data_IF_263104980188
#
_entry.id   IF_263104980188
#
_cell.length_a   1.000
_cell.length_b   1.000
_cell.length_c   1.000
_cell.angle_alpha   90.00
_cell.angle_beta   90.00
_cell.angle_gamma   90.00
#
_symmetry.space_group_name_H-M   'P 1'
#
loop_
_entity.id
_entity.type
_entity.pdbx_description
1 polymer ?
#
# COMPACT_ATOMS: atom_id res chain seq x y z
N UNK A 1 9.29 -6.97 -4.14
CA UNK A 1 8.01 -7.69 -3.55
C UNK A 1 7.88 -8.05 -2.35
N UNK A 2 9.45 -8.78 -2.48
CA UNK A 2 10.39 -9.14 -1.01
C UNK A 2 10.18 -8.26 0.22
N UNK A 3 10.60 -6.89 -0.46
CA UNK A 3 10.61 -5.87 0.48
C UNK A 3 9.49 -5.08 0.80
N UNK A 4 8.50 -5.37 0.16
CA UNK A 4 6.96 -4.87 0.84
C UNK A 4 6.22 -5.61 1.39
N UNK A 5 6.85 -7.08 1.33
CA UNK A 5 6.36 -8.24 2.20
C UNK A 5 6.80 -8.54 3.76
N UNK A 6 7.82 -7.39 3.46
CA UNK A 6 8.74 -7.21 5.17
C UNK A 6 9.73 -7.93 5.10
N UNK A 7 10.65 -8.72 3.93
CA UNK A 7 11.37 -9.37 3.74
C UNK A 7 12.74 -8.12 3.85
N UNK A 8 13.82 -7.51 4.49
CA UNK A 8 14.54 -6.94 4.37
C UNK A 8 16.27 -7.13 3.89
N UNK A 9 16.19 -8.23 3.47
CA UNK A 9 17.63 -8.98 2.36
C UNK A 9 18.25 -8.04 1.53
N UNK A 10 17.28 -7.24 0.59
CA UNK A 10 17.83 -6.93 -0.31
C UNK A 10 19.16 -5.85 -0.05
N UNK A 11 18.52 -4.59 1.02
CA UNK A 11 19.88 -3.90 1.61
C UNK A 11 20.67 -4.51 3.04
N UNK A 12 21.93 -4.52 2.16
CA UNK A 12 23.02 -4.73 3.48
C UNK A 12 22.84 -4.09 4.57
N UNK A 13 22.29 -2.72 4.55
CA UNK A 13 22.75 -2.20 5.30
C UNK A 13 21.20 -2.07 6.71
N UNK A 14 20.28 -2.47 6.00
CA UNK A 14 18.38 -3.00 6.89
C UNK A 14 19.09 -4.01 7.46
N UNK A 15 17.87 -4.00 8.50
CA UNK A 15 17.71 -4.75 9.43
C UNK A 15 17.55 -6.36 9.39
N UNK A 16 17.70 -6.87 8.31
CA UNK A 16 17.39 -8.29 7.58
C UNK A 16 18.91 -8.76 7.76
N UNK A 17 20.30 -7.77 7.84
CA UNK A 17 21.44 -8.26 7.68
C UNK A 17 22.28 -8.32 9.69
N UNK A 18 21.14 -7.97 10.23
CA UNK A 18 21.89 -7.71 12.05
C UNK A 18 22.35 -9.21 12.09
N UNK A 19 23.37 -9.43 12.50
CA UNK A 19 24.09 -10.28 13.18
C UNK A 19 23.75 -10.89 14.65
N UNK A 20 23.62 -12.36 14.77
CA UNK A 20 23.01 -12.33 16.35
C UNK A 20 24.65 -11.78 16.90
N UNK A 21 24.63 -11.44 18.55
CA UNK A 21 25.57 -10.85 19.58
C UNK A 21 25.93 -12.32 19.87
N UNK A 22 27.30 -12.07 19.93
CA UNK A 22 28.31 -13.10 20.52
C UNK A 22 28.38 -12.43 22.10
N UNK A 23 27.83 -12.77 23.08
CA UNK A 23 28.29 -12.80 24.64
C UNK A 23 29.45 -13.64 25.28
N UNK A 24 30.12 -13.16 25.53
CA UNK A 24 31.21 -13.61 26.59
C UNK A 24 30.40 -14.31 27.66
N UNK A 25 30.71 -15.73 27.97
CA UNK A 25 30.05 -16.20 29.23
C UNK A 25 31.21 -16.25 30.38
N UNK A 26 31.14 -15.64 31.32
CA UNK A 26 31.86 -16.53 32.31
C UNK A 26 31.30 -17.17 33.73
N UNK A 27 32.00 -18.05 34.08
CA UNK A 27 32.08 -18.85 34.94
C UNK A 27 31.73 -18.43 36.27
N UNK A 28 30.31 -18.98 37.36
CA UNK A 28 30.75 -18.27 38.27
C UNK A 28 31.41 -19.02 39.66
N UNK A 29 31.79 -19.81 39.14
CA UNK A 29 32.26 -20.76 40.29
C UNK A 29 33.95 -21.41 39.53
N UNK A 30 34.33 -20.80 38.69
CA UNK A 30 35.12 -21.01 38.51
C UNK A 30 36.48 -19.79 37.89
N UNK A 31 37.78 -19.44 37.90
CA UNK A 31 38.86 -18.83 38.48
C UNK A 31 39.74 -19.12 37.68
N UNK A 32 39.87 -18.12 36.72
CA UNK A 32 41.58 -18.30 35.90
C UNK A 32 42.54 -17.13 37.00
N UNK A 33 43.66 -17.28 36.49
CA UNK A 33 44.85 -16.41 37.24
C UNK A 33 45.46 -15.60 36.33
N UNK A 34 45.51 -14.36 35.53
CA UNK A 34 45.92 -13.97 34.73
C UNK A 34 47.77 -14.23 35.25
N UNK A 35 48.25 -14.72 34.06
CA UNK A 35 49.83 -14.79 34.18
C UNK A 35 50.70 -14.06 34.58
N UNK A 36 50.26 -12.79 34.02
CA UNK A 36 51.02 -11.35 33.78
C UNK A 36 51.13 -10.68 35.39
N UNK A 37 49.32 -10.52 35.79
CA UNK A 37 49.19 -9.49 36.69
C UNK A 37 48.96 -10.14 38.06
N UNK A 38 48.81 -11.71 37.85
CA UNK A 38 48.33 -12.64 39.53
C UNK A 38 47.01 -12.09 39.79
N UNK A 39 46.10 -11.71 39.19
CA UNK A 39 44.61 -10.98 39.87
C UNK A 39 44.20 -12.70 39.39
N UNK A 40 42.95 -12.80 40.09
CA UNK A 40 41.84 -14.02 39.60
C UNK A 40 40.91 -12.92 39.09
N UNK A 41 40.98 -14.08 37.93
CA UNK A 41 39.55 -13.53 37.07
C UNK A 41 38.65 -14.57 36.56
N UNK A 42 37.26 -13.96 36.52
CA UNK A 42 36.09 -15.38 35.97
C UNK A 42 36.64 -15.96 35.00
N UNK A 43 36.57 -17.84 34.82
CA UNK A 43 36.95 -18.51 33.71
C UNK A 43 35.66 -18.02 32.40
N UNK A 44 36.37 -18.12 31.57
CA UNK A 44 35.72 -17.32 30.13
C UNK A 44 35.65 -18.76 29.98
N UNK A 45 33.66 -18.70 29.68
CA UNK A 45 32.91 -20.24 29.19
C UNK A 45 32.78 -19.56 27.28
N UNK A 46 32.19 -20.61 26.95
CA UNK A 46 31.64 -20.73 25.55
C UNK A 46 31.41 -19.46 25.29
N UNK A 47 31.61 -18.82 24.28
CA UNK A 47 30.44 -17.53 23.74
C UNK A 47 29.26 -17.91 23.21
N UNK A 48 28.13 -17.35 23.93
CA UNK A 48 26.52 -17.58 23.80
C UNK A 48 26.47 -16.71 22.55
N UNK A 49 25.87 -17.50 21.79
CA UNK A 49 25.03 -16.33 20.76
C UNK A 49 23.75 -16.32 21.20
N UNK A 50 23.32 -14.74 20.89
CA UNK A 50 22.29 -14.26 21.60
C UNK A 50 21.44 -13.83 19.76
N UNK A 51 20.18 -14.16 20.07
CA UNK A 51 19.46 -13.29 18.96
C UNK A 51 19.26 -11.92 18.72
N UNK A 52 19.29 -11.07 18.20
CA UNK A 52 18.74 -9.77 18.14
C UNK A 52 17.47 -9.02 17.44
N UNK A 53 17.08 -8.10 17.87
CA UNK A 53 15.63 -7.89 18.16
C UNK A 53 15.64 -7.25 16.09
N UNK A 54 14.59 -7.74 15.43
CA UNK A 54 14.35 -7.65 14.21
C UNK A 54 12.83 -6.65 13.90
N UNK A 55 12.84 -5.25 14.32
CA UNK A 55 11.64 -4.65 14.26
C UNK A 55 11.71 -3.88 12.70
N UNK A 56 10.35 -5.10 11.95
CA UNK A 56 9.72 -4.62 10.39
C UNK A 56 8.82 -3.54 10.79
N UNK A 57 8.95 -2.75 9.93
CA UNK A 57 7.71 -1.56 9.75
C UNK A 57 6.94 -1.74 8.58
N UNK A 58 5.62 -1.73 8.75
CA UNK A 58 4.40 -1.92 6.99
C UNK A 58 4.67 -0.89 6.37
N UNK A 59 5.73 0.07 6.59
CA UNK A 59 6.20 1.62 5.81
C UNK A 59 5.49 1.08 4.85
N UNK A 60 6.31 0.58 3.44
CA UNK A 60 6.36 0.54 2.02
C UNK A 60 4.87 -0.30 1.89
N UNK A 61 4.58 -0.87 2.79
CA UNK A 61 2.69 -1.49 2.42
C UNK A 61 1.65 0.01 2.49
N UNK A 62 2.26 0.50 3.27
CA UNK A 62 0.95 2.01 3.94
C UNK A 62 1.05 2.95 2.66
N UNK A 63 2.67 2.92 2.39
CA UNK A 63 2.56 4.11 1.15
C UNK A 63 2.02 3.66 -0.26
N UNK A 64 2.26 2.55 -0.32
CA UNK A 64 1.61 1.76 -1.68
C UNK A 64 0.17 1.88 -1.71
N UNK A 65 -0.32 1.51 -0.70
CA UNK A 65 -1.56 2.06 -0.12
C UNK A 65 -2.43 3.57 -0.17
N UNK A 66 -1.72 4.38 0.20
CA UNK A 66 -2.35 5.24 -0.19
C UNK A 66 -2.59 6.17 -1.28
N UNK A 67 -1.23 5.44 -2.18
CA UNK A 67 -1.11 5.69 -3.41
C UNK A 67 -2.33 5.48 -3.87
N UNK A 68 -2.37 4.00 -4.03
CA UNK A 68 -3.42 3.43 -4.84
C UNK A 68 -5.07 4.03 -4.43
N UNK A 69 -5.26 4.44 -3.20
CA UNK A 69 -6.42 4.98 -2.36
C UNK A 69 -6.62 6.67 -3.58
N UNK A 70 -5.53 7.56 -3.52
CA UNK A 70 -5.79 8.73 -4.00
C UNK A 70 -6.02 8.79 -5.91
N UNK A 71 -5.47 7.49 -6.01
CA UNK A 71 -5.25 7.10 -7.70
C UNK A 71 -6.79 6.51 -8.09
N UNK A 72 -7.43 5.31 -7.73
CA UNK A 72 -8.35 4.43 -8.04
C UNK A 72 -9.67 4.99 -6.48
N UNK A 73 -9.21 5.35 -5.16
CA UNK A 73 -10.16 5.07 -4.47
C UNK A 73 -11.39 5.92 -4.53
N UNK A 74 -11.81 6.97 -5.09
CA UNK A 74 -12.65 7.45 -5.24
C UNK A 74 -13.97 6.86 -6.04
N UNK A 75 -14.83 7.38 -6.44
CA UNK A 75 -16.12 6.86 -7.57
C UNK A 75 -15.92 7.02 -8.66
N UNK A 76 -15.71 5.72 -9.36
CA UNK A 76 -15.87 5.66 -10.84
C UNK A 76 -17.08 6.02 -11.66
N UNK A 77 -16.78 6.87 -11.95
CA UNK A 77 -17.30 8.02 -13.39
C UNK A 77 -17.41 6.99 -14.28
N UNK A 78 -18.20 6.36 -15.20
CA UNK A 78 -18.04 6.24 -16.82
C UNK A 78 -19.22 7.34 -17.33
N UNK A 79 -18.50 8.06 -18.51
CA UNK A 79 -19.44 9.03 -19.69
C UNK A 79 -18.87 8.38 -20.78
N UNK A 80 -20.01 9.00 -21.65
CA UNK A 80 -19.59 8.90 -23.36
C UNK A 80 -20.08 9.75 -24.17
N UNK A 81 -20.07 9.99 -24.90
CA UNK A 81 -20.12 11.08 -26.03
C UNK A 81 -22.22 10.67 -26.62
N UNK A 82 -21.89 9.64 -26.96
CA UNK A 82 -23.24 9.22 -27.05
C UNK A 82 -23.99 8.20 -26.16
N UNK A 83 -24.74 8.40 -25.17
CA UNK A 83 -25.58 7.67 -24.10
C UNK A 83 -26.55 6.54 -24.90
N UNK A 84 -26.10 5.76 -25.33
CA UNK A 84 -27.20 4.80 -26.09
C UNK A 84 -27.40 3.26 -25.18
N UNK A 85 -27.86 2.42 -26.04
CA UNK A 85 -28.33 1.01 -25.25
C UNK A 85 -26.69 0.24 -25.33
N UNK A 86 -25.96 0.30 -26.39
CA UNK A 86 -24.62 -0.35 -26.28
C UNK A 86 -23.95 0.14 -25.07
N UNK A 87 -23.82 1.63 -24.79
CA UNK A 87 -23.14 2.21 -23.48
C UNK A 87 -23.74 2.07 -22.36
N UNK A 88 -25.03 1.61 -22.11
CA UNK A 88 -25.58 1.16 -21.14
C UNK A 88 -25.06 -0.21 -20.52
N UNK A 89 -25.38 -0.86 -21.25
CA UNK A 89 -24.37 -2.43 -21.66
C UNK A 89 -23.07 -2.56 -21.10
N UNK A 90 -22.10 -1.34 -21.83
CA UNK A 90 -21.13 -1.34 -21.54
C UNK A 90 -20.66 -1.15 -19.72
N UNK A 91 -21.45 -0.10 -19.36
CA UNK A 91 -21.38 0.31 -17.85
C UNK A 91 -21.60 -0.75 -17.17
N UNK A 92 -22.97 -1.74 -17.29
CA UNK A 92 -23.22 -3.16 -16.63
C UNK A 92 -21.93 -3.98 -16.71
N UNK A 93 -21.09 -4.21 -17.85
CA UNK A 93 -19.79 -5.34 -17.91
C UNK A 93 -18.90 -4.89 -16.94
N UNK A 94 -18.71 -3.44 -17.21
CA UNK A 94 -17.35 -2.84 -16.66
C UNK A 94 -17.00 -2.65 -15.53
N UNK A 95 -18.10 -1.72 -14.97
CA UNK A 95 -18.46 -1.45 -13.71
C UNK A 95 -18.58 -3.17 -12.71
N UNK A 96 -19.87 -3.79 -12.89
CA UNK A 96 -20.00 -5.17 -12.47
C UNK A 96 -19.67 -6.32 -12.82
N UNK A 97 -19.67 -6.97 -14.15
CA UNK A 97 -18.95 -8.06 -13.91
C UNK A 97 -17.81 -8.15 -14.03
N UNK A 98 -16.87 -7.42 -14.55
CA UNK A 98 -15.59 -7.04 -14.96
C UNK A 98 -14.95 -6.72 -13.17
N UNK A 99 -15.94 -5.74 -12.54
CA UNK A 99 -15.31 -5.31 -11.58
C UNK A 99 -14.32 -4.37 -11.70
N UNK A 100 -13.85 -3.46 -12.61
CA UNK A 100 -12.49 -3.01 -13.37
C UNK A 100 -12.03 -2.01 -12.13
N UNK A 101 -12.62 -1.58 -11.30
CA UNK A 101 -12.28 -0.53 -10.42
C UNK A 101 -11.31 -1.35 -9.20
N UNK A 102 -11.54 -2.31 -8.48
CA UNK A 102 -10.91 -3.35 -8.02
C UNK A 102 -10.06 -3.83 -9.04
N UNK A 103 -9.98 -4.04 -10.17
CA UNK A 103 -9.09 -4.66 -11.17
C UNK A 103 -7.74 -3.73 -11.62
N UNK A 104 -8.19 -2.60 -11.33
CA UNK A 104 -7.10 -1.12 -11.46
C UNK A 104 -6.36 -1.18 -10.19
N UNK A 105 -7.28 -1.23 -9.05
CA UNK A 105 -6.50 -0.77 -7.27
C UNK A 105 -5.64 -2.04 -7.50
N UNK A 106 -5.90 -3.31 -7.83
CA UNK A 106 -4.83 -4.65 -7.71
C UNK A 106 -3.39 -4.62 -8.94
N UNK A 107 -4.04 -3.44 -10.36
CA UNK A 107 -3.44 -3.37 -11.18
C UNK A 107 -1.86 -2.72 -10.75
N UNK A 108 -2.44 -0.89 -10.01
CA UNK A 108 -1.64 -0.08 -9.89
C UNK A 108 -1.08 -0.47 -8.45
N UNK A 109 -1.16 -1.37 -7.31
CA UNK A 109 -0.63 -1.87 -6.47
C UNK A 109 0.37 -3.01 -6.92
N UNK A 110 0.01 -3.73 -7.81
CA UNK A 110 1.14 -4.60 -8.31
C UNK A 110 2.49 -3.56 -9.08
N UNK A 111 1.59 -2.86 -10.21
CA UNK A 111 2.81 -1.73 -10.32
C UNK A 111 3.28 -0.96 -8.96
N UNK A 112 3.38 -0.11 -8.81
CA UNK A 112 4.05 0.68 -7.62
C UNK A 112 4.42 -0.40 -6.80
N UNK A 113 4.22 -1.82 -6.82
CA UNK A 113 5.05 -2.25 -5.58
C UNK A 113 5.98 -3.64 -6.34
N UNK A 114 6.03 -3.90 -7.63
CA UNK A 114 6.84 -5.15 -8.15
C UNK A 114 7.36 -3.99 -9.32
N UNK A 115 7.24 -2.85 -9.69
CA UNK A 115 7.58 -2.25 -11.02
C UNK A 115 6.76 -2.41 -11.90
N UNK A 116 6.34 -3.32 -12.19
CA UNK A 116 5.95 -3.82 -13.63
C UNK A 116 4.27 -5.00 -13.43
N UNK A 117 3.60 -4.57 -13.76
CA UNK A 117 2.27 -5.07 -14.17
C UNK A 117 1.58 -5.57 -15.28
N UNK A 118 0.87 -6.65 -15.60
CA UNK A 118 0.08 -6.69 -17.02
C UNK A 118 -1.20 -6.90 -16.54
N UNK A 119 -2.68 -6.33 -17.35
CA UNK A 119 -4.29 -6.82 -17.13
C UNK A 119 -4.08 -7.36 -18.18
N UNK A 120 -4.25 -8.99 -18.63
CA UNK A 120 -5.16 -9.69 -19.63
C UNK A 120 -6.59 -10.04 -19.54
N UNK A 121 -6.85 -9.40 -20.99
CA UNK A 121 -8.57 -10.01 -21.41
C UNK A 121 -8.76 -11.10 -21.84
N UNK A 122 -9.71 -11.75 -21.64
CA UNK A 122 -9.57 -13.21 -22.12
C UNK A 122 -11.44 -13.94 -22.24
N UNK A 123 -11.79 -14.59 -23.63
CA UNK A 123 -13.19 -14.90 -23.53
C UNK A 123 -13.11 -16.09 -23.11
N UNK A 124 -14.55 -16.66 -22.07
CA UNK A 124 -14.26 -17.85 -21.77
C UNK A 124 -15.79 -17.83 -21.99
N UNK A 125 -15.78 -19.31 -22.64
CA UNK A 125 -17.35 -19.75 -23.59
C UNK A 125 -17.45 -21.05 -22.28
N UNK A 126 -18.87 -20.75 -21.69
CA UNK A 126 -19.77 -21.59 -20.80
C UNK A 126 -20.33 -22.32 -21.43
N UNK A 127 -21.24 -23.48 -20.55
CA UNK A 127 -21.57 -25.25 -20.84
C UNK A 127 -22.93 -24.46 -21.46
N UNK A 128 -23.58 -23.61 -21.87
CA UNK A 128 -24.81 -22.60 -22.27
C UNK A 128 -24.10 -21.95 -23.90
N UNK A 129 -22.98 -22.22 -24.43
CA UNK A 129 -22.44 -21.59 -25.48
C UNK A 129 -22.37 -20.21 -25.31
N UNK A 130 -22.57 -19.26 -23.89
CA UNK A 130 -22.61 -18.15 -24.39
C UNK A 130 -21.07 -17.57 -23.89
N UNK A 131 -20.59 -16.95 -24.84
CA UNK A 131 -19.31 -16.03 -24.04
C UNK A 131 -19.70 -15.44 -23.47
N UNK A 132 -18.27 -14.72 -22.43
CA UNK A 132 -18.24 -13.89 -21.53
C UNK A 132 -16.89 -13.39 -21.19
N UNK A 133 -16.47 -12.24 -21.10
CA UNK A 133 -15.29 -11.70 -20.94
C UNK A 133 -15.08 -11.62 -19.36
N UNK A 134 -13.59 -12.34 -19.43
CA UNK A 134 -12.97 -12.48 -18.34
C UNK A 134 -11.22 -11.32 -18.08
N UNK A 135 -10.92 -11.16 -17.20
CA UNK A 135 -9.90 -10.22 -16.80
C UNK A 135 -9.34 -10.77 -15.88
N UNK A 136 -7.72 -10.79 -15.83
CA UNK A 136 -6.90 -11.69 -14.48
C UNK A 136 -5.19 -10.65 -15.30
N UNK A 137 -4.90 -10.17 -13.88
CA UNK A 137 -3.73 -9.64 -13.63
C UNK A 137 -2.23 -10.49 -13.40
N UNK A 138 -1.52 -10.59 -14.51
CA UNK A 138 -0.56 -10.72 -14.29
C UNK A 138 1.06 -9.54 -13.94
N UNK A 139 1.40 -10.63 -12.68
CA UNK A 139 2.70 -9.90 -12.37
C UNK A 139 3.68 -10.51 -11.64
N UNK A 140 4.67 -10.35 -10.57
CA UNK A 140 5.73 -11.24 -10.72
C UNK A 140 5.29 -12.18 -9.57
N UNK A 141 5.87 -13.19 -10.02
CA UNK A 141 5.24 -14.47 -9.17
C UNK A 141 5.87 -13.91 -7.47
N UNK A 142 5.26 -14.85 -6.76
CA UNK A 142 5.57 -14.69 -4.74
C UNK A 142 6.93 -15.16 -4.88
N UNK A 143 6.67 -16.43 -5.13
CA UNK A 143 7.50 -17.28 -4.94
C UNK A 143 9.68 -16.66 -5.85
N UNK A 144 10.69 -16.89 -5.62
CA UNK A 144 11.78 -16.65 -5.90
C UNK A 144 12.35 -17.60 -7.31
N UNK A 145 11.98 -18.80 -7.58
CA UNK A 145 11.47 -19.64 -8.14
C UNK A 145 11.13 -19.71 -9.04
N UNK A 146 9.97 -18.81 -9.54
CA UNK A 146 9.39 -18.81 -10.81
C UNK A 146 9.58 -17.43 -11.18
N UNK A 147 10.69 -17.65 -12.38
CA UNK A 147 10.90 -15.57 -12.96
C UNK A 147 9.31 -15.90 -14.11
N UNK A 148 8.68 -14.60 -14.14
CA UNK A 148 8.17 -13.90 -14.93
C UNK A 148 8.57 -13.16 -15.71
N UNK A 149 8.86 -12.83 -16.51
CA UNK A 149 9.33 -11.75 -17.47
C UNK A 149 8.13 -11.21 -18.27
N UNK A 150 8.07 -9.78 -18.92
CA UNK A 150 7.01 -9.28 -19.69
C UNK A 150 8.32 -8.33 -20.55
N UNK A 151 7.53 -8.84 -22.34
CA UNK A 151 8.36 -8.42 -23.04
C UNK A 151 7.08 -7.35 -23.98
N UNK A 152 7.09 -6.21 -23.50
CA UNK A 152 6.44 -5.07 -24.41
C UNK A 152 7.35 -5.23 -25.66
N UNK A 153 6.42 -5.21 -26.98
CA UNK A 153 7.06 -4.49 -28.31
C UNK A 153 6.15 -3.69 -29.21
N UNK A 154 6.93 -2.53 -28.69
CA UNK A 154 6.39 -1.29 -29.30
C UNK A 154 6.33 -1.20 -31.20
N UNK A 155 5.91 -0.35 -32.13
CA UNK A 155 6.18 0.01 -33.12
C UNK A 155 6.90 1.19 -33.34
N UNK A 156 6.78 1.55 -34.36
CA UNK A 156 7.60 3.02 -34.56
C UNK A 156 6.61 4.40 -34.37
N UNK A 157 5.10 3.87 -34.21
CA UNK A 157 4.62 5.18 -33.71
C UNK A 157 3.81 4.71 -32.21
N UNK A 158 5.09 3.74 -30.99
CA UNK A 158 4.90 3.88 -29.48
C UNK A 158 3.43 3.05 -29.72
N UNK A 159 3.08 2.61 -30.65
CA UNK A 159 1.31 1.71 -30.06
C UNK A 159 2.18 0.26 -30.40
N UNK A 160 1.69 -0.65 -28.81
CA UNK A 160 2.05 -1.85 -28.75
C UNK A 160 1.24 -2.97 -29.41
N UNK A 161 2.02 -3.22 -30.68
CA UNK A 161 2.15 -4.42 -31.77
C UNK A 161 2.17 -5.69 -31.18
N UNK A 162 2.67 -6.15 -29.58
CA UNK A 162 3.19 -7.51 -29.68
C UNK A 162 3.32 -7.38 -27.79
N UNK A 163 2.62 -8.46 -27.15
CA UNK A 163 2.91 -8.80 -25.97
C UNK A 163 3.65 -10.00 -25.43
N UNK A 164 4.60 -10.24 -24.99
CA UNK A 164 5.56 -11.66 -24.51
C UNK A 164 5.54 -11.79 -23.35
N UNK A 165 4.74 -12.67 -23.05
CA UNK A 165 4.88 -13.09 -20.94
C UNK A 165 5.45 -14.59 -21.21
N UNK A 166 6.22 -14.74 -20.86
CA UNK A 166 7.68 -15.96 -19.95
C UNK A 166 7.25 -16.36 -18.67
N UNK A 167 6.73 -17.05 -18.35
CA UNK A 167 6.67 -17.68 -16.89
C UNK A 167 6.69 -19.56 -16.60
N UNK A 168 7.58 -19.68 -15.71
CA UNK A 168 7.06 -21.32 -15.20
C UNK A 168 6.27 -22.08 -14.69
N UNK A 169 5.42 -22.92 -15.48
CA UNK A 169 4.45 -23.71 -14.85
C UNK A 169 4.97 -24.98 -14.61
N UNK A 170 4.34 -26.15 -13.46
CA UNK A 170 4.09 -27.13 -13.47
C UNK A 170 3.36 -27.91 -14.47
N UNK A 171 3.66 -28.86 -15.61
CA UNK A 171 2.98 -29.40 -16.31
C UNK A 171 3.58 -31.38 -16.13
N UNK A 172 2.53 -31.90 -16.32
CA UNK A 172 2.80 -33.50 -15.49
C UNK A 172 4.24 -33.38 -15.09
N UNK A 173 3.66 -32.70 -13.46
CA UNK A 173 4.75 -32.97 -12.39
C UNK A 173 6.41 -32.37 -12.87
N UNK A 174 6.95 -31.54 -14.06
CA UNK A 174 7.71 -31.02 -14.71
C UNK A 174 7.76 -29.92 -14.36
N UNK A 175 9.02 -28.56 -13.76
CA UNK A 175 8.51 -27.49 -14.05
C UNK A 175 8.86 -26.77 -15.70
N UNK A 176 7.85 -26.23 -16.19
CA UNK A 176 8.38 -26.09 -17.76
C UNK A 176 8.32 -24.58 -17.93
N UNK A 177 9.23 -23.92 -18.83
CA UNK A 177 9.38 -22.88 -19.57
C UNK A 177 7.87 -22.64 -20.19
N UNK A 178 7.01 -21.97 -19.71
CA UNK A 178 6.06 -21.48 -20.60
C UNK A 178 5.89 -19.86 -20.86
N UNK A 179 5.26 -19.70 -22.66
CA UNK A 179 5.71 -18.32 -22.88
C UNK A 179 4.23 -18.24 -24.12
N UNK A 180 3.64 -16.87 -23.63
CA UNK A 180 2.34 -16.41 -23.80
C UNK A 180 2.55 -15.11 -24.64
N UNK A 181 2.11 -15.15 -26.83
CA UNK A 181 2.23 -14.20 -27.19
C UNK A 181 0.95 -13.66 -27.27
N UNK A 182 0.72 -12.35 -27.41
CA UNK A 182 -0.41 -11.95 -27.90
C UNK A 182 0.18 -10.77 -29.02
N UNK A 183 -0.23 -11.00 -29.96
CA UNK A 183 -0.78 -9.91 -31.38
C UNK A 183 -1.80 -9.97 -31.46
N UNK A 184 -2.15 -8.71 -32.18
CA UNK A 184 -3.34 -8.26 -33.21
C UNK A 184 -4.58 -9.44 -33.16
N UNK A 185 -4.00 -10.38 -34.22
CA UNK A 185 -4.25 -11.60 -35.02
C UNK A 185 -4.30 -12.52 -34.39
N UNK A 186 -3.53 -13.06 -33.33
CA UNK A 186 -2.86 -14.44 -33.15
C UNK A 186 -2.43 -14.26 -31.69
N UNK A 187 -3.02 -15.75 -31.04
CA UNK A 187 -2.46 -15.47 -29.24
C UNK A 187 -1.93 -16.99 -29.60
N UNK A 188 -0.65 -16.92 -29.53
CA UNK A 188 0.45 -17.83 -28.93
C UNK A 188 0.68 -18.64 -28.06
N UNK A 189 0.67 -19.99 -27.43
CA UNK A 189 0.88 -20.33 -26.04
C UNK A 189 1.74 -21.13 -26.17
N UNK A 190 3.59 -21.14 -26.09
CA UNK A 190 4.53 -22.48 -26.08
C UNK A 190 4.37 -22.87 -24.42
N UNK A 191 4.78 -24.05 -24.67
CA UNK A 191 5.64 -24.83 -23.07
C UNK A 191 6.74 -25.44 -24.07
N UNK A 192 7.72 -25.61 -23.10
CA UNK A 192 9.11 -26.15 -23.47
C UNK A 192 9.10 -27.32 -22.92
N UNK A 193 8.72 -28.54 -23.29
CA UNK A 193 9.13 -29.70 -22.87
C UNK A 193 9.95 -30.93 -23.95
N UNK A 194 11.10 -30.42 -23.46
CA UNK A 194 12.05 -31.02 -24.34
C UNK A 194 12.27 -30.23 -26.10
N UNK A 195 11.37 -30.01 -26.74
CA UNK A 195 10.85 -29.13 -27.38
C UNK A 195 10.27 -27.95 -27.19
N UNK A 196 10.18 -27.02 -28.18
CA UNK A 196 8.52 -26.38 -28.09
C UNK A 196 7.39 -26.69 -28.46
N UNK A 197 6.45 -26.65 -27.67
CA UNK A 197 5.00 -27.47 -28.11
C UNK A 197 4.29 -26.08 -28.22
N UNK A 198 3.47 -25.62 -29.43
CA UNK A 198 3.15 -24.13 -29.60
C UNK A 198 1.51 -24.59 -30.42
N UNK A 199 0.88 -23.56 -29.22
CA UNK A 199 -0.46 -23.62 -29.44
C UNK A 199 -0.89 -22.49 -30.33
N UNK A 200 -1.31 -22.48 -31.42
CA UNK A 200 -1.75 -20.94 -32.21
C UNK A 200 -3.51 -20.88 -31.92
N UNK A 201 -4.26 -19.35 -31.33
CA UNK A 201 -5.44 -18.94 -30.83
C UNK A 201 -5.95 -18.23 -31.99
N UNK A 202 -7.10 -17.93 -32.39
CA UNK A 202 -7.46 -16.93 -33.47
C UNK A 202 -7.39 -15.77 -32.17
N UNK A 203 -6.95 -14.80 -32.05
CA UNK A 203 -7.02 -13.11 -31.10
C UNK A 203 -8.60 -12.59 -32.00
N UNK A 204 -9.50 -12.58 -30.59
CA UNK A 204 -11.12 -12.45 -31.73
C UNK A 204 -11.58 -11.03 -30.88
N UNK A 205 -10.74 -10.03 -29.87
CA UNK A 205 -10.52 -8.55 -30.13
C UNK A 205 -10.53 -8.24 -31.06
N UNK A 206 -9.71 -8.26 -32.03
CA UNK A 206 -9.31 -7.30 -33.21
C UNK A 206 -7.98 -6.56 -32.95
N UNK A 207 -8.47 -6.21 -31.11
CA UNK A 207 -6.61 -5.98 -30.79
C UNK A 207 -5.99 -6.62 -29.70
N UNK A 208 -4.58 -6.05 -29.32
CA UNK A 208 -3.92 -7.04 -28.23
C UNK A 208 -4.37 -6.53 -26.53
N UNK A 209 -5.59 -7.95 -26.24
CA UNK A 209 -6.26 -7.96 -25.44
C UNK A 209 -5.58 -7.72 -23.76
N UNK A 210 -4.26 -7.11 -23.90
CA UNK A 210 -3.15 -6.99 -22.54
C UNK A 210 -3.18 -5.01 -22.48
N UNK A 211 -3.17 -4.63 -21.59
CA UNK A 211 -3.05 -3.68 -20.61
C UNK A 211 -1.33 -3.72 -19.88
N UNK A 212 -0.58 -3.20 -20.16
CA UNK A 212 0.63 -2.80 -19.70
C UNK A 212 1.48 -1.74 -18.78
N UNK A 213 1.74 -1.97 -17.53
CA UNK A 213 2.44 -0.53 -17.08
C UNK A 213 3.63 -0.50 -16.39
N UNK A 214 4.35 -0.03 -16.59
CA UNK A 214 6.14 -0.30 -15.66
C UNK A 214 6.35 1.16 -15.39
N UNK A 215 7.01 1.34 -13.87
CA UNK A 215 7.67 1.93 -13.06
C UNK A 215 9.06 1.75 -13.00
N UNK A 216 9.56 2.69 -13.09
CA UNK A 216 11.25 2.55 -13.03
C UNK A 216 11.51 2.22 -11.44
N UNK A 217 11.06 2.50 -10.38
CA UNK A 217 11.39 2.26 -9.36
C UNK A 217 9.35 1.93 -8.48
N UNK A 218 9.86 0.89 -6.98
CA UNK A 218 8.86 0.88 -6.43
C UNK A 218 8.60 2.33 -6.04
N UNK A 219 7.27 2.39 -5.08
CA UNK A 219 6.77 3.63 -4.75
C UNK A 219 7.67 4.68 -3.62
N UNK A 220 8.24 3.71 -3.24
CA UNK A 220 9.02 3.82 -1.38
C UNK A 220 10.19 3.97 -1.96
N UNK A 221 11.14 3.82 -2.96
CA UNK A 221 12.40 3.42 -3.57
C UNK A 221 12.99 5.21 -2.62
N UNK A 222 12.60 5.78 -2.90
CA UNK A 222 13.14 7.39 -2.39
C UNK A 222 13.39 7.62 -0.89
N UNK A 223 12.22 7.18 0.05
CA UNK A 223 12.52 7.21 1.18
C UNK A 223 13.03 5.33 2.25
N UNK A 224 13.50 4.88 1.03
CA UNK A 224 13.98 3.02 1.76
C UNK A 224 14.74 3.65 2.67
N UNK A 225 16.05 4.42 2.39
CA UNK A 225 16.99 4.56 3.33
C UNK A 225 16.34 5.19 4.76
N UNK A 226 15.75 5.74 4.80
CA UNK A 226 15.32 6.08 6.03
C UNK A 226 13.99 5.42 6.59
N UNK A 227 13.94 4.84 5.91
CA UNK A 227 12.98 3.16 6.37
C UNK A 227 13.68 2.19 7.15
N UNK A 228 14.66 2.01 6.43
CA UNK A 228 16.22 0.96 7.21
C UNK A 228 16.62 2.04 8.28
N UNK A 229 16.60 2.84 8.18
CA UNK A 229 17.31 3.86 9.30
C UNK A 229 16.24 3.41 11.03
N UNK A 230 15.20 4.31 10.88
CA UNK A 230 14.05 3.79 11.74
C UNK A 230 13.83 2.44 12.08
N UNK A 231 13.91 1.28 11.33
CA UNK A 231 13.97 0.01 11.42
C UNK A 231 15.42 -0.34 12.25
N UNK A 232 15.91 0.02 12.15
CA UNK A 232 17.04 -0.06 12.81
C UNK A 232 17.50 0.46 14.26
N UNK A 233 17.14 1.85 14.24
CA UNK A 233 16.69 2.63 15.41
C UNK A 233 16.04 1.67 16.42
N UNK A 234 14.99 1.43 16.39
CA UNK A 234 13.51 0.27 16.84
C UNK A 234 14.06 -0.96 17.36
N UNK A 235 14.71 -1.45 16.45
CA UNK A 235 15.42 -3.16 16.87
C UNK A 235 16.45 -2.67 17.59
N UNK A 236 17.38 -1.61 17.39
CA UNK A 236 18.60 -1.46 18.56
C UNK A 236 17.96 -0.63 19.79
N UNK A 237 16.44 -0.08 19.90
CA UNK A 237 15.77 0.46 21.23
C UNK A 237 15.05 -0.67 21.91
N UNK A 238 14.77 -1.67 20.93
CA UNK A 238 14.30 -3.01 21.36
C UNK A 238 15.47 -3.58 22.34
N UNK A 239 16.43 -4.23 21.83
CA UNK A 239 17.68 -4.68 22.49
C UNK A 239 18.03 -3.81 23.49
N UNK A 240 18.44 -2.69 23.25
CA UNK A 240 18.67 -1.97 25.02
C UNK A 240 17.88 -2.12 26.02
N UNK A 241 16.56 -1.92 25.60
CA UNK A 241 15.12 -1.89 26.71
C UNK A 241 14.68 -3.60 27.38
N UNK A 242 15.40 -4.68 26.11
CA UNK A 242 15.32 -6.24 26.86
C UNK A 242 16.90 -6.43 27.51
N UNK A 243 17.76 -5.70 27.35
CA UNK A 243 18.81 -5.90 28.37
C UNK A 243 18.76 -5.04 29.71
N UNK A 244 18.13 -4.41 29.91
CA UNK A 244 17.97 -3.12 30.98
C UNK A 244 16.49 -3.38 31.41
N UNK A 245 15.67 -4.72 31.14
CA UNK A 245 14.68 -4.99 31.71
C UNK A 245 14.84 -5.91 32.90
N UNK A 246 16.09 -6.34 33.16
CA UNK A 246 16.37 -7.35 33.91
C UNK A 246 17.21 -6.31 35.06
N UNK A 247 17.05 -5.55 36.14
CA UNK A 247 17.64 -4.81 36.74
C UNK A 247 18.91 -4.74 37.62
N UNK A 248 20.06 -4.44 36.85
CA UNK A 248 21.55 -4.89 37.42
C UNK A 248 21.70 -4.05 39.25
N UNK A 249 22.12 -4.79 40.02
CA UNK A 249 22.08 -4.54 41.08
C UNK A 249 23.80 -4.41 41.32
N UNK A 250 24.02 -2.99 41.32
CA UNK A 250 25.41 -3.03 41.90
C UNK A 250 25.53 -2.45 42.76
N UNK A 251 26.67 -3.47 43.78
CA UNK A 251 26.83 -2.95 45.06
C UNK A 251 28.50 -2.62 45.41
N UNK A 252 28.78 -2.02 46.24
CA UNK A 252 29.71 -1.54 46.63
C UNK A 252 29.87 -2.38 48.17
N UNK A 253 31.17 -2.93 48.79
CA UNK A 253 31.58 -3.27 49.73
C UNK A 253 30.87 -4.84 50.14
N UNK A 254 31.25 -5.17 51.34
CA UNK A 254 30.66 -7.03 51.53
C UNK A 254 29.17 -6.64 51.86
N UNK A 255 28.14 -7.11 50.94
CA UNK A 255 26.42 -7.08 51.05
C UNK A 255 25.90 -8.72 50.97
N UNK A 256 25.74 -9.05 52.06
CA UNK A 256 24.73 -10.12 51.80
C UNK A 256 23.27 -9.93 50.96
N UNK A 257 23.44 -10.50 49.31
CA UNK A 257 22.79 -10.86 48.49
C UNK A 257 21.80 -11.29 49.34
N UNK A 258 20.30 -11.48 49.44
CA UNK A 258 19.28 -12.79 49.67
C UNK A 258 19.03 -13.31 48.66
N UNK A 259 18.68 -14.50 48.59
CA UNK A 259 18.04 -15.41 47.58
C UNK A 259 17.20 -14.66 46.62
N UNK A 260 17.29 -15.68 45.45
CA UNK A 260 16.19 -14.82 44.44
C UNK A 260 14.68 -15.11 44.83
N UNK A 261 14.49 -16.41 46.04
CA UNK A 261 13.12 -17.17 46.28
C UNK A 261 12.57 -16.02 47.27
N UNK A 262 13.24 -15.16 48.15
CA UNK A 262 12.90 -14.84 49.45
C UNK A 262 12.42 -13.57 49.15
N UNK A 263 10.86 -13.33 49.38
CA UNK A 263 10.14 -12.21 49.42
C UNK A 263 10.47 -11.23 50.53
N UNK A 264 10.29 -10.50 50.44
CA UNK A 264 10.87 -9.09 51.65
C UNK A 264 12.23 -9.05 51.59
N UNK A 265 13.12 -8.80 50.44
CA UNK A 265 14.56 -8.33 50.79
C UNK A 265 14.87 -7.59 51.29
N UNK A 266 15.68 -7.99 52.39
CA UNK A 266 16.68 -6.43 53.04
C UNK A 266 17.83 -6.88 52.34
N UNK A 267 18.89 -5.75 52.67
CA UNK A 267 20.02 -5.64 52.05
C UNK A 267 21.14 -5.52 53.48
N UNK A 268 21.83 -6.27 53.90
CA UNK A 268 22.62 -6.13 55.22
C UNK A 268 23.39 -5.34 54.77
N UNK A 269 24.45 -4.38 54.94
CA UNK A 269 25.60 -3.73 54.37
C UNK A 269 26.60 -4.14 56.03
N UNK A 270 27.77 -4.60 55.96
CA UNK A 270 28.76 -4.27 56.95
C UNK A 270 29.47 -3.24 56.94
N UNK A 271 29.64 -2.56 58.39
CA UNK A 271 30.45 -1.71 58.70
C UNK A 271 31.73 -2.04 58.40
N UNK A 272 32.88 -1.61 57.39
CA UNK A 272 34.06 -1.60 58.07
C UNK A 272 34.74 -0.13 58.11
N UNK A 273 36.02 -0.36 59.48
CA UNK A 273 36.21 0.90 60.29
C UNK A 273 37.99 0.38 59.74
N UNK A 274 38.36 1.36 59.11
CA UNK A 274 39.69 1.27 58.83
C UNK A 274 40.47 1.77 59.96
N UNK A 275 41.41 0.52 61.13
CA UNK A 275 42.13 0.46 62.07
C UNK A 275 42.93 1.34 62.18
N UNK A 276 43.75 1.89 61.19
CA UNK A 276 44.98 2.73 60.57
C UNK A 276 44.38 4.80 60.72
N UNK A 277 43.14 4.46 60.34
CA UNK A 277 42.40 5.77 59.94
C UNK A 277 41.59 6.81 60.40
N UNK A 278 40.90 5.20 60.94
CA UNK A 278 39.75 5.61 62.07
C UNK A 278 38.80 6.07 60.95
N UNK A 279 38.57 5.62 59.46
CA UNK A 279 37.79 6.28 58.62
C UNK A 279 36.56 5.15 58.83
N UNK A 280 35.02 5.08 58.89
CA UNK A 280 34.42 4.18 58.49
C UNK A 280 34.05 4.19 56.86
N UNK A 281 34.18 2.90 56.17
CA UNK A 281 33.28 3.09 55.20
C UNK A 281 32.15 2.14 55.18
N UNK A 282 30.80 2.47 54.54
CA UNK A 282 29.92 2.12 54.44
C UNK A 282 29.32 1.43 53.08
N UNK A 283 29.32 0.05 53.01
CA UNK A 283 28.61 -0.35 51.71
C UNK A 283 27.00 0.42 51.18
N UNK A 284 27.55 -0.14 49.84
CA UNK A 284 26.10 0.72 49.02
C UNK A 284 25.79 -0.32 48.10
N UNK A 285 24.55 0.06 47.34
CA UNK A 285 23.78 -0.62 46.60
C UNK A 285 22.72 0.00 46.07
N UNK A 286 23.07 -0.23 44.50
CA UNK A 286 22.26 0.75 43.75
C UNK A 286 21.89 -0.33 42.47
N UNK A 287 20.63 0.40 42.15
CA UNK A 287 20.38 -0.26 40.60
C UNK A 287 21.10 0.46 39.97
N UNK A 288 21.79 -0.50 38.93
CA UNK A 288 22.25 0.42 37.45
C UNK A 288 20.82 0.78 36.48
N UNK A 289 20.83 1.85 36.49
CA UNK A 289 19.81 2.35 35.87
C UNK A 289 20.77 3.32 34.56
N UNK A 290 20.15 3.10 33.16
CA UNK A 290 20.27 3.43 32.19
C UNK A 290 20.05 4.99 32.14
N UNK A 291 20.82 5.55 31.85
CA UNK A 291 20.25 7.41 31.67
C UNK A 291 20.34 7.30 30.21
N UNK A 292 19.38 6.59 29.73
CA UNK A 292 19.00 7.27 28.20
C UNK A 292 18.38 9.02 27.39
N UNK A 293 18.52 9.62 26.88
CA UNK A 293 17.80 10.36 26.57
C UNK A 293 16.82 9.65 26.17
N UNK A 294 16.16 9.84 26.54
CA UNK A 294 14.64 9.17 25.89
C UNK A 294 14.05 10.43 24.84
N UNK A 295 14.34 11.65 25.25
CA UNK A 295 13.97 12.43 24.28
C UNK A 295 14.71 12.93 23.33
N UNK A 296 15.75 12.75 23.23
CA UNK A 296 16.59 12.48 21.94
C UNK A 296 16.37 11.64 20.72
N UNK A 297 16.01 9.81 21.36
CA UNK A 297 15.89 9.20 20.82
C UNK A 297 13.75 9.44 20.29
N UNK A 298 13.19 9.78 20.91
CA UNK A 298 11.67 9.83 20.32
C UNK A 298 11.37 10.97 19.38
N UNK A 299 12.71 12.81 19.68
CA UNK A 299 12.74 13.24 18.52
C UNK A 299 13.71 12.36 17.40
N UNK A 300 14.33 12.10 17.31
CA UNK A 300 15.04 11.18 15.91
C UNK A 300 13.93 10.11 15.41
N UNK A 301 12.92 9.61 16.14
CA UNK A 301 11.99 8.71 15.03
C UNK A 301 11.13 9.57 14.84
N UNK A 302 10.53 10.26 15.56
CA UNK A 302 9.52 11.23 15.01
C UNK A 302 10.17 12.07 13.66
N UNK A 303 11.39 13.08 13.60
CA UNK A 303 11.82 12.74 12.58
C UNK A 303 11.97 12.14 11.39
N UNK A 304 12.08 11.08 11.58
CA UNK A 304 12.69 10.21 10.70
C UNK A 304 10.98 9.95 9.86
N UNK A 305 10.40 9.94 10.72
CA UNK A 305 8.61 9.83 10.46
C UNK A 305 8.21 10.76 9.75
N UNK A 306 8.31 11.66 10.21
CA UNK A 306 8.15 13.12 9.03
C UNK A 306 9.01 13.08 8.19
N UNK A 307 9.92 12.93 7.95
CA UNK A 307 11.03 12.47 6.64
C UNK A 307 9.86 11.57 6.04
N UNK A 308 10.01 10.93 5.90
CA UNK A 308 9.77 9.34 5.40
C UNK A 308 8.32 9.56 5.05
N UNK A 309 7.10 10.32 5.53
CA UNK A 309 6.11 10.44 4.99
C UNK A 309 5.84 11.50 4.09
N UNK A 310 6.95 12.73 4.06
CA UNK A 310 7.17 14.07 3.31
C UNK A 310 7.76 13.49 2.07
N UNK A 311 9.15 12.86 2.08
CA UNK A 311 9.48 12.67 1.17
C UNK A 311 8.84 11.17 0.52
N UNK A 312 7.81 10.50 0.56
CA UNK A 312 7.16 9.53 -0.18
C UNK A 312 5.85 10.14 -0.36
N UNK A 313 5.59 12.04 -0.57
CA UNK A 313 4.20 12.17 -0.62
C UNK A 313 2.85 11.70 0.08
N UNK A 314 2.98 10.97 1.33
CA UNK A 314 2.14 9.62 1.53
C UNK A 314 1.53 10.16 3.18
N UNK A 315 1.01 10.82 3.13
CA UNK A 315 0.31 12.04 4.45
C UNK A 315 0.34 10.92 5.44
N UNK A 316 0.67 11.15 6.71
CA UNK A 316 0.68 10.11 7.95
C UNK A 316 -1.05 10.42 8.20
N UNK A 317 -1.83 9.31 7.88
CA UNK A 317 -2.93 8.95 8.13
C UNK A 317 -3.41 8.13 9.45
N UNK A 318 -2.87 8.16 10.49
CA UNK A 318 -2.85 7.22 11.94
C UNK A 318 -3.72 8.46 12.54
N UNK A 319 -4.10 7.59 13.57
CA UNK A 319 -5.31 8.33 14.36
C UNK A 319 -4.85 9.55 15.32
N UNK A 320 -3.95 9.36 15.87
CA UNK A 320 -3.02 10.11 16.30
C UNK A 320 -2.73 11.64 16.03
N UNK A 321 -2.35 11.74 14.72
CA UNK A 321 -2.27 12.83 13.60
C UNK A 321 -3.16 13.81 13.49
N UNK A 322 -4.40 12.45 12.98
CA UNK A 322 -5.60 13.26 12.97
C UNK A 322 -6.77 13.47 13.89
N UNK A 323 -6.54 13.45 15.11
CA UNK A 323 -7.05 13.84 16.17
C UNK A 323 -6.35 15.14 16.36
N UNK A 324 -5.25 15.34 15.97
CA UNK A 324 -4.45 17.13 16.11
C UNK A 324 -5.37 17.83 15.06
N UNK A 325 -6.24 17.52 14.31
CA UNK A 325 -6.81 17.58 13.12
C UNK A 325 -8.23 18.22 13.65
N UNK A 326 -8.82 17.86 14.43
CA UNK A 326 -10.07 18.21 14.82
C UNK A 326 -11.21 19.31 14.63
N UNK A 327 -10.12 20.17 14.80
CA UNK A 327 -10.42 21.82 14.87
C UNK A 327 -10.27 22.80 13.10
N UNK A 328 -9.97 21.53 12.29
CA UNK A 328 -9.82 22.14 10.88
C UNK A 328 -11.08 22.02 10.03
N UNK A 329 -11.12 23.23 9.52
CA UNK A 329 -11.84 23.27 8.10
C UNK A 329 -11.81 22.43 7.40
N UNK A 330 -12.73 21.77 5.99
CA UNK A 330 -12.68 20.81 5.70
C UNK A 330 -11.42 21.06 3.99
N UNK A 331 -11.29 22.51 4.04
CA UNK A 331 -10.31 23.03 3.10
C UNK A 331 -9.21 22.92 3.85
N UNK A 332 -8.80 23.07 4.69
CA UNK A 332 -7.46 22.92 5.60
C UNK A 332 -6.99 21.47 5.48
N UNK A 333 -8.14 20.60 5.53
CA UNK A 333 -7.72 19.09 5.78
C UNK A 333 -7.44 18.70 4.18
N UNK A 334 -7.81 19.45 3.00
CA UNK A 334 -7.35 19.20 1.56
C UNK A 334 -6.40 19.64 1.91
N UNK A 335 -6.02 20.72 1.97
CA UNK A 335 -4.49 21.53 1.58
C UNK A 335 -3.13 20.38 2.53
N UNK A 336 -3.30 19.68 3.98
CA UNK A 336 -2.35 18.65 4.31
C UNK A 336 -2.71 17.60 3.19
N UNK A 337 -3.39 16.98 2.40
CA UNK A 337 -3.48 16.03 1.00
C UNK A 337 -2.67 15.96 0.32
N UNK A 338 -2.42 17.73 -0.25
CA UNK A 338 -2.50 18.27 -1.86
C UNK A 338 -0.92 17.55 -1.85
N UNK A 339 -0.09 17.18 -1.39
CA UNK A 339 1.39 16.14 -1.85
C UNK A 339 0.96 15.03 -2.09
N UNK A 340 -0.37 14.28 -1.76
CA UNK A 340 -0.63 12.80 -2.57
C UNK A 340 -1.38 13.00 -3.70
N UNK A 341 -2.19 14.46 -3.39
CA UNK A 341 -2.92 14.57 -4.82
C UNK A 341 -2.36 15.04 -6.14
N UNK A 342 -0.80 15.69 -6.07
CA UNK A 342 0.12 15.94 -6.83
C UNK A 342 0.65 14.38 -7.13
N UNK A 343 1.08 13.87 -5.89
CA UNK A 343 1.64 12.47 -6.73
C UNK A 343 0.93 11.82 -7.56
N UNK A 344 -0.63 11.39 -7.16
CA UNK A 344 -1.51 10.64 -7.63
C UNK A 344 -1.97 11.54 -8.95
N UNK A 345 -1.31 12.71 -9.25
CA UNK A 345 -1.59 13.40 -10.90
C UNK A 345 -0.62 12.71 -11.65
N UNK A 346 0.51 12.80 -10.97
CA UNK A 346 1.76 12.21 -11.74
C UNK A 346 1.99 10.97 -12.07
N UNK A 347 1.73 9.97 -11.12
CA UNK A 347 1.11 8.96 -11.23
C UNK A 347 0.17 8.51 -12.55
N UNK A 348 -1.20 9.50 -12.61
CA UNK A 348 -2.32 9.12 -13.52
C UNK A 348 -1.60 9.56 -14.86
N UNK A 349 -0.44 9.82 -15.16
CA UNK A 349 0.26 10.23 -16.32
C UNK A 349 0.83 8.45 -17.14
N UNK A 350 0.84 7.36 -16.42
CA UNK A 350 1.25 6.28 -16.47
C UNK A 350 0.18 5.44 -16.35
N UNK A 351 -0.88 5.32 -15.08
CA UNK A 351 -2.24 4.89 -15.12
C UNK A 351 -3.27 5.10 -16.63
N UNK A 352 -3.12 6.62 -16.66
CA UNK A 352 -4.41 7.28 -17.32
C UNK A 352 -4.78 6.31 -18.97
N UNK A 353 -3.57 6.35 -19.73
CA UNK A 353 -3.40 5.65 -20.41
C UNK A 353 -3.58 4.18 -20.64
N UNK A 354 -3.51 3.33 -19.30
CA UNK A 354 -3.50 1.94 -19.15
C UNK A 354 -5.24 1.71 -18.99
N UNK A 355 -5.88 2.80 -17.94
CA UNK A 355 -7.51 2.94 -18.13
C UNK A 355 -8.13 2.94 -19.14
N UNK A 356 -7.55 3.86 -20.06
CA UNK A 356 -8.38 3.90 -21.62
C UNK A 356 -8.36 2.89 -22.56
N UNK A 357 -7.19 2.36 -22.32
CA UNK A 357 -6.65 1.02 -23.21
C UNK A 357 -7.34 0.09 -22.49
N UNK A 358 -8.07 -0.30 -21.40
CA UNK A 358 -9.11 -1.53 -20.12
C UNK A 358 -10.41 -0.82 -21.41
N UNK A 359 -10.43 0.14 -21.86
CA UNK A 359 -12.00 0.59 -21.98
C UNK A 359 -12.02 0.09 -23.18
N UNK A 360 -11.07 0.65 -24.45
CA UNK A 360 -10.87 -0.26 -25.75
C UNK A 360 -10.98 -1.34 -26.07
N UNK A 361 -10.02 -2.49 -25.16
CA UNK A 361 -10.73 -3.42 -25.25
C UNK A 361 -11.32 -4.39 -24.68
N UNK A 362 -12.26 -3.61 -23.90
CA UNK A 362 -13.32 -3.91 -23.24
C UNK A 362 -14.68 -3.53 -24.26
N UNK A 363 -14.47 -2.78 -24.92
CA UNK A 363 -15.47 -2.24 -26.05
C UNK A 363 -15.05 -3.56 -27.35
N UNK A 364 -14.17 -3.39 -27.78
CA UNK A 364 -13.87 -4.37 -28.65
C UNK A 364 -14.01 -5.84 -28.63
N UNK A 365 -13.89 -6.37 -27.50
CA UNK A 365 -14.07 -7.78 -26.92
C UNK A 365 -16.03 -7.65 -26.57
N UNK A 366 -16.63 -6.46 -26.08
CA UNK A 366 -18.40 -6.37 -26.59
C UNK A 366 -18.32 -6.62 -28.00
N UNK A 367 -18.05 -5.66 -28.55
CA UNK A 367 -18.28 -5.79 -29.90
C UNK A 367 -18.22 -7.08 -30.65
N UNK A 368 -17.03 -7.38 -30.62
CA UNK A 368 -16.55 -8.81 -31.56
C UNK A 368 -17.08 -10.00 -30.96
N UNK A 369 -17.18 -10.19 -29.39
CA UNK A 369 -17.19 -11.84 -28.67
C UNK A 369 -18.22 -11.52 -28.25
N UNK A 370 -19.01 -10.58 -27.22
CA UNK A 370 -20.46 -11.17 -26.58
C UNK A 370 -21.25 -10.33 -26.69
N UNK A 371 -21.27 -8.99 -27.15
CA UNK A 371 -22.64 -8.17 -27.60
C UNK A 371 -22.44 -7.75 -28.51
N UNK A 372 -22.88 -8.67 -29.93
CA UNK A 372 -21.87 -8.65 -30.99
C UNK A 372 -23.34 -7.67 -31.80
N UNK A 373 -24.42 -7.42 -30.95
CA UNK A 373 -25.84 -6.89 -31.33
C UNK A 373 -25.54 -4.81 -31.50
N UNK A 374 -24.45 -4.67 -30.55
CA UNK A 374 -24.28 -3.57 -29.96
C UNK A 374 -22.65 -2.73 -30.76
N UNK A 375 -22.18 -3.61 -31.71
CA UNK A 375 -20.63 -3.27 -32.44
C UNK A 375 -21.06 -2.24 -32.67
N UNK A 376 -21.91 -1.51 -33.36
CA UNK A 376 -21.40 -0.26 -34.42
C UNK A 376 -21.72 0.93 -32.97
N UNK A 377 -23.34 0.63 -31.83
CA UNK A 377 -22.87 1.49 -30.99
C UNK A 377 -21.61 1.79 -30.10
N UNK A 378 -20.75 0.73 -29.98
CA UNK A 378 -19.98 0.67 -29.38
C UNK A 378 -18.33 1.29 -29.60
N UNK A 379 -18.21 0.66 -31.43
CA UNK A 379 -17.00 1.03 -31.92
C UNK A 379 -16.83 2.46 -32.33
N UNK A 380 -18.03 3.12 -32.30
CA UNK A 380 -18.58 4.48 -32.89
C UNK A 380 -18.19 5.62 -32.12
N UNK A 381 -18.72 5.14 -30.10
CA UNK A 381 -18.78 5.91 -29.59
C UNK A 381 -17.39 6.17 -28.53
N UNK A 382 -17.07 7.08 -28.05
CA UNK A 382 -16.06 7.29 -27.33
C UNK A 382 -16.57 7.81 -26.02
N UNK A 383 -16.14 6.50 -24.79
CA UNK A 383 -16.21 6.19 -23.76
C UNK A 383 -14.77 6.85 -22.79
N UNK A 384 -15.34 7.46 -21.83
CA UNK A 384 -14.10 7.77 -21.07
C UNK A 384 -14.40 7.32 -19.29
N UNK A 385 -13.62 7.10 -18.63
CA UNK A 385 -13.64 6.97 -17.40
C UNK A 385 -12.74 7.72 -15.98
N UNK A 386 -13.57 8.44 -15.59
CA UNK A 386 -12.80 9.03 -14.47
C UNK A 386 -12.50 8.36 -13.10
N UNK A 387 -11.93 8.76 -11.79
CA UNK A 387 -12.41 8.43 -10.42
C UNK A 387 -12.22 9.73 -9.94
N UNK A 388 -13.14 10.11 -8.90
CA UNK A 388 -13.34 11.34 -7.79
C UNK A 388 -12.06 11.17 -7.32
N UNK A 389 -12.66 11.67 -6.41
CA UNK A 389 -11.07 12.52 -5.07
C UNK A 389 -11.80 11.31 -3.65
N UNK A 390 -10.82 10.61 -3.30
CA UNK A 390 -10.99 10.00 -2.25
C UNK A 390 -11.17 10.51 -1.01
N UNK A 391 -10.60 11.84 -1.01
CA UNK A 391 -11.08 12.84 0.40
C UNK A 391 -12.68 13.69 0.43
N UNK A 392 -12.97 13.07 1.76
CA UNK A 392 -14.55 14.10 1.87
C UNK A 392 -14.71 15.15 2.02
N UNK A 393 -15.67 15.25 1.02
CA UNK A 393 -16.26 16.47 1.01
C UNK A 393 -16.87 17.02 2.19
N UNK A 394 -16.80 18.44 2.46
CA UNK A 394 -17.37 19.06 3.62
C UNK A 394 -18.93 19.11 3.18
N UNK A 395 -19.72 18.13 3.10
CA UNK A 395 -21.09 18.17 2.79
C UNK A 395 -21.63 19.72 2.88
N UNK A 396 -21.26 20.51 4.61
CA UNK A 396 -22.06 21.61 4.74
C UNK A 396 -21.73 22.60 3.74
N UNK A 397 -20.67 22.89 4.01
CA UNK A 397 -20.01 24.05 3.00
C UNK A 397 -20.22 23.80 1.54
N UNK A 398 -20.12 22.42 0.99
CA UNK A 398 -20.33 22.18 -0.48
C UNK A 398 -21.84 22.81 -0.51
N UNK A 399 -23.20 22.30 0.58
CA UNK A 399 -24.59 22.95 0.32
C UNK A 399 -24.20 24.44 0.30
N UNK A 400 -23.78 25.29 1.31
CA UNK A 400 -23.65 26.35 1.55
C UNK A 400 -23.42 27.42 -0.03
N UNK A 401 -22.47 26.49 -0.37
CA UNK A 401 -21.63 27.16 -2.01
C UNK A 401 -22.65 26.84 -2.84
N UNK A 402 -23.53 25.58 -2.89
CA UNK A 402 -24.30 25.55 -3.83
C UNK A 402 -25.51 26.78 -3.47
N UNK A 403 -26.00 26.93 -2.53
CA UNK A 403 -27.31 28.10 -1.86
C UNK A 403 -26.45 29.29 -2.72
N UNK A 404 -25.64 29.63 -2.44
CA UNK A 404 -24.77 31.02 -2.95
C UNK A 404 -24.51 30.98 -4.29
N UNK A 405 -24.41 29.48 -5.02
CA UNK A 405 -23.92 29.54 -6.28
C UNK A 405 -25.96 29.80 -7.35
N UNK A 406 -26.87 29.10 -6.28
CA UNK A 406 -28.01 29.33 -6.67
C UNK A 406 -28.61 30.95 -7.48
N UNK A 407 -27.97 31.81 -6.58
CA UNK A 407 -28.21 33.60 -7.32
C UNK A 407 -27.88 33.76 -8.29
N UNK A 408 -26.55 32.57 -8.86
CA UNK A 408 -25.92 33.49 -10.31
C UNK A 408 -26.39 32.53 -10.97
N UNK A 409 -26.92 30.75 -11.20
CA UNK A 409 -26.72 29.92 -11.45
C UNK A 409 -28.34 28.91 -11.87
N UNK A 410 -28.59 28.83 -13.10
CA UNK A 410 -29.87 28.18 -13.22
C UNK A 410 -30.44 27.10 -12.34
N UNK A 411 -31.59 26.48 -12.33
CA UNK A 411 -31.63 25.57 -11.39
C UNK A 411 -31.66 23.99 -12.04
N UNK A 412 -31.31 23.90 -13.14
CA UNK A 412 -30.48 22.86 -13.65
C UNK A 412 -29.36 22.49 -13.39
N UNK A 413 -28.32 23.62 -13.26
CA UNK A 413 -26.91 23.75 -12.58
C UNK A 413 -26.47 23.52 -11.46
N UNK A 414 -27.81 24.14 -10.45
CA UNK A 414 -27.68 23.39 -9.38
C UNK A 414 -27.87 21.82 -9.29
N UNK A 415 -29.09 21.58 -9.32
CA UNK A 415 -29.29 20.52 -9.40
C UNK A 415 -28.64 19.43 -9.95
N UNK A 416 -27.42 19.47 -11.05
CA UNK A 416 -26.66 18.82 -11.42
C UNK A 416 -25.28 18.53 -10.73
N UNK A 417 -25.09 19.68 -9.96
CA UNK A 417 -24.08 19.70 -8.79
C UNK A 417 -24.62 19.15 -7.22
N UNK A 418 -25.50 18.98 -7.29
CA UNK A 418 -26.05 18.48 -6.19
C UNK A 418 -25.61 17.36 -5.47
N UNK A 419 -25.19 17.07 -4.05
CA UNK A 419 -24.58 15.77 -4.00
C UNK A 419 -25.79 14.95 -3.64
N UNK A 420 -27.23 15.02 -3.42
CA UNK A 420 -27.59 14.38 -3.59
C UNK A 420 -28.78 14.04 -4.68
N UNK A 421 -28.50 14.46 -5.83
CA UNK A 421 -29.27 13.97 -7.51
C UNK A 421 -28.08 13.10 -7.66
N UNK A 422 -29.06 11.66 -7.63
CA UNK A 422 -28.89 10.50 -8.92
C UNK A 422 -29.06 10.82 -10.05
N UNK A 423 -30.05 11.37 -10.45
CA UNK A 423 -30.24 11.39 -12.02
C UNK A 423 -31.28 13.23 -11.84
N UNK A 424 -30.67 13.74 -12.53
CA UNK A 424 -30.91 15.22 -13.13
C UNK A 424 -32.56 15.44 -13.80
N UNK A 425 -32.53 14.72 -14.86
CA UNK A 425 -33.73 14.85 -15.65
C UNK A 425 -34.98 14.26 -14.37
N UNK A 426 -34.99 13.06 -13.80
CA UNK A 426 -36.07 12.72 -12.78
C UNK A 426 -35.95 13.80 -11.89
N UNK A 427 -35.00 14.65 -11.13
CA UNK A 427 -35.67 15.74 -10.30
C UNK A 427 -36.06 17.09 -10.81
N UNK A 428 -35.18 17.25 -12.04
CA UNK A 428 -36.39 18.48 -12.58
C UNK A 428 -37.59 18.05 -12.44
N UNK A 429 -38.13 16.79 -13.14
CA UNK A 429 -39.29 16.69 -13.18
C UNK A 429 -40.07 16.40 -12.03
N UNK A 430 -39.70 16.01 -10.98
CA UNK A 430 -40.39 16.32 -9.56
C UNK A 430 -40.64 17.65 -8.73
N UNK A 431 -39.39 18.62 -9.29
CA UNK A 431 -39.46 19.87 -8.81
C UNK A 431 -40.10 20.60 -9.85
N UNK A 432 -40.67 20.35 -11.00
CA UNK A 432 -41.62 20.88 -12.00
C UNK A 432 -43.36 20.73 -11.24
N UNK A 433 -43.16 19.41 -11.09
CA UNK A 433 -44.28 19.11 -9.98
C UNK A 433 -44.64 19.23 -9.14
N UNK A 434 -43.70 19.45 -7.54
CA UNK A 434 -43.82 20.50 -6.96
C UNK A 434 -44.65 21.70 -6.71
N UNK A 435 -43.69 22.54 -7.92
CA UNK A 435 -44.28 23.79 -8.24
C UNK A 435 -45.85 24.10 -8.74
N UNK A 436 -46.09 23.50 -9.60
CA UNK A 436 -47.44 23.10 -10.10
C UNK A 436 -48.27 22.61 -9.15
N UNK A 437 -48.26 21.82 -7.99
CA UNK A 437 -48.69 21.44 -7.17
C UNK A 437 -48.73 22.64 -5.75
N UNK A 438 -48.12 23.22 -5.58
CA UNK A 438 -47.85 24.53 -4.59
C UNK A 438 -48.74 25.53 -5.44
N UNK A 439 -49.03 25.63 -6.70
CA UNK A 439 -49.54 26.87 -7.22
C UNK A 439 -50.76 26.66 -7.03
N UNK A 440 -51.41 25.53 -7.68
CA UNK A 440 -52.66 25.01 -7.31
C UNK A 440 -53.33 25.19 -5.65
N UNK A 441 -52.44 24.78 -4.75
CA UNK A 441 -52.93 25.37 -3.27
C UNK A 441 -52.83 26.67 -3.21
N UNK A 442 -52.05 27.70 -3.43
CA UNK A 442 -52.11 28.94 -3.50
C UNK A 442 -52.90 29.38 -4.04
N UNK A 443 -53.03 28.69 -5.25
CA UNK A 443 -54.44 29.43 -6.17
C UNK A 443 -56.03 29.02 -5.14
N UNK A 444 -55.87 27.84 -4.78
CA UNK A 444 -57.11 27.43 -3.71
C UNK A 444 -57.25 28.28 -2.97
N UNK A 445 -56.27 28.69 -1.72
CA UNK A 445 -56.51 29.21 -0.63
C UNK A 445 -56.90 30.93 -1.07
N UNK A 446 -56.12 31.53 -2.27
CA UNK A 446 -56.61 32.76 -2.82
C UNK A 446 -58.04 33.09 -3.22
N UNK A 447 -58.83 31.45 -3.34
CA UNK A 447 -60.76 31.95 -4.03
C UNK A 447 -61.03 32.12 -2.69
N UNK A 448 -60.51 31.79 -1.54
CA UNK A 448 -61.51 31.49 -0.25
C UNK A 448 -61.81 32.90 0.78
N UNK A 449 -60.76 33.99 0.28
CA UNK A 449 -60.77 35.30 1.27
C UNK A 449 -61.73 35.91 0.25
#
# INVERSE_FOLDING_TARGET
MEEYNGDRTRRKESVGYRDPKKIAVYSDTEVEVDPETGAEKPKKLEDKTVDVAKVITNLPKKIVRTSVAFLFGGEMTITAEDPNDGFSEFKKVYKRKLKMQSVLKEFARKVLSETKAAIVFYPVTRDDGKSQLKVKILSTPKDSNTECEFFPHFDEDDDMDGFLYKYNAEVNGRTCECVKIYTKEVIYSGIMDGIWKVKKTKNRFGKIPVVYAEVDCPDWEDVANLIDKKEMRLSRLSDTNDYFSEPILKTYGLANLPSKETVGKELNFTMEVDADTGTSYHGDADYLAWQQSCESVTLELNQLDDSIHSGASSPDLSMSKLMGLGNLSGTSRRFMMIDAEIKASEQMEIFGPAVQRTVAIVQAGMANITHTKYASQLNDNFIEVEFGSILPQDLAEELKNLETASQFNSKETIIKNSPYTDNVEEELARKKQDEKDTAQNNSFLGATL
#
